data_IF_209135901045
#
_entry.id   IF_209135901045
#
_cell.length_a   1.000
_cell.length_b   1.000
_cell.length_c   1.000
_cell.angle_alpha   90.00
_cell.angle_beta   90.00
_cell.angle_gamma   90.00
#
_symmetry.space_group_name_H-M   'P 1'
#
loop_
_entity.id
_entity.type
_entity.pdbx_description
1 polymer ?
#
# COMPACT_ATOMS: atom_id res chain seq x y z
N UNK A 1 -35.33 -9.80 29.62
CA UNK A 1 -35.38 -8.28 29.37
C UNK A 1 -33.58 -7.99 30.07
N UNK A 2 -33.13 -7.70 28.65
CA UNK A 2 -31.63 -6.71 28.74
C UNK A 2 -30.43 -7.15 29.52
N UNK A 3 -29.78 -7.45 28.37
CA UNK A 3 -28.27 -7.13 28.65
C UNK A 3 -27.32 -6.75 27.71
N UNK A 4 -27.52 -5.73 27.46
CA UNK A 4 -26.64 -3.95 26.93
C UNK A 4 -25.96 -3.55 27.62
N UNK A 5 -24.56 -3.69 27.45
CA UNK A 5 -23.68 -2.73 28.46
C UNK A 5 -22.38 -3.41 28.00
N UNK A 6 -21.27 -3.38 26.88
CA UNK A 6 -19.68 -3.97 27.10
C UNK A 6 -19.63 -3.54 25.36
N UNK A 7 -19.91 -2.20 24.30
CA UNK A 7 -19.41 -1.50 23.36
C UNK A 7 -18.82 -0.81 23.36
N UNK A 8 -18.77 0.36 24.43
CA UNK A 8 -18.47 1.50 24.84
C UNK A 8 -16.91 1.70 25.00
N UNK A 9 -16.46 0.91 25.19
CA UNK A 9 -14.75 1.13 25.13
C UNK A 9 -13.56 0.71 24.35
N UNK A 10 -13.69 0.46 22.96
CA UNK A 10 -13.21 -0.57 21.70
C UNK A 10 -12.68 0.80 20.87
N UNK A 11 -12.96 2.16 20.66
CA UNK A 11 -12.76 2.76 19.61
C UNK A 11 -12.57 4.69 20.17
N UNK A 12 -11.83 4.60 21.17
CA UNK A 12 -11.42 6.33 21.70
C UNK A 12 -10.10 6.42 21.20
N UNK A 13 -9.58 5.54 20.06
CA UNK A 13 -8.57 5.97 19.22
C UNK A 13 -8.56 6.66 17.59
N UNK A 14 -10.04 6.79 17.37
CA UNK A 14 -10.11 7.53 15.91
C UNK A 14 -11.02 8.42 16.21
N UNK A 15 -11.44 9.29 17.24
CA UNK A 15 -12.53 10.10 17.14
C UNK A 15 -12.39 11.24 17.84
N UNK A 16 -11.23 12.18 16.73
CA UNK A 16 -11.22 13.34 16.76
C UNK A 16 -10.31 13.94 15.30
N UNK A 17 -10.94 13.31 14.33
CA UNK A 17 -10.33 13.75 12.90
C UNK A 17 -11.57 13.74 11.85
N UNK A 18 -12.77 14.05 11.87
CA UNK A 18 -13.56 14.50 11.33
C UNK A 18 -14.59 15.56 11.52
N UNK A 19 -13.94 16.70 11.51
CA UNK A 19 -14.70 17.97 11.64
C UNK A 19 -14.54 17.99 10.13
N UNK A 20 -16.16 18.48 9.49
CA UNK A 20 -16.35 18.30 8.37
C UNK A 20 -15.99 20.29 7.96
N UNK A 21 -14.81 19.98 7.05
CA UNK A 21 -14.16 21.15 6.86
C UNK A 21 -14.40 20.79 5.26
N UNK A 22 -15.05 22.09 4.43
CA UNK A 22 -15.27 21.58 2.77
C UNK A 22 -14.09 21.67 2.13
N UNK A 23 -13.77 20.68 1.24
CA UNK A 23 -12.37 20.61 0.41
C UNK A 23 -12.43 21.34 -0.45
N UNK A 24 -12.40 22.92 -0.04
CA UNK A 24 -12.38 23.46 -1.15
C UNK A 24 -10.67 24.34 -1.08
N UNK A 25 -10.22 24.15 -0.34
CA UNK A 25 -8.52 24.77 0.11
C UNK A 25 -6.94 23.91 -0.32
N UNK A 26 -7.05 23.06 -0.32
CA UNK A 26 -6.06 22.09 -0.92
C UNK A 26 -5.13 22.06 -1.78
N UNK A 27 -5.81 23.21 -3.00
CA UNK A 27 -5.37 23.66 -4.30
C UNK A 27 -4.43 24.28 -4.09
N UNK A 28 -4.37 25.56 -3.42
CA UNK A 28 -3.13 26.99 -3.57
C UNK A 28 -1.72 26.15 -3.14
N UNK A 29 -1.39 25.45 -1.97
CA UNK A 29 -0.52 24.81 -1.45
C UNK A 29 0.44 24.59 -1.67
N UNK A 30 0.41 23.52 -3.10
CA UNK A 30 1.43 22.82 -3.96
C UNK A 30 2.41 23.04 -4.54
N UNK A 31 2.32 24.24 -4.58
CA UNK A 31 3.68 25.01 -6.05
C UNK A 31 4.58 25.39 -5.54
N UNK A 32 4.93 25.06 -4.00
CA UNK A 32 6.00 25.82 -4.13
C UNK A 32 7.16 24.90 -3.16
N UNK A 33 7.05 23.25 -3.18
CA UNK A 33 7.40 22.13 -2.49
C UNK A 33 8.13 21.16 -3.69
N UNK A 34 8.95 21.62 -4.76
CA UNK A 34 9.22 20.94 -5.87
C UNK A 34 10.20 20.09 -5.44
N UNK A 35 11.01 20.50 -4.92
CA UNK A 35 12.39 20.34 -4.15
C UNK A 35 12.26 18.86 -2.76
N UNK A 36 12.83 17.88 -3.34
CA UNK A 36 12.51 16.53 -2.27
C UNK A 36 11.95 16.43 -1.31
N UNK A 37 10.85 15.73 -2.14
CA UNK A 37 10.19 14.68 -0.65
C UNK A 37 11.09 13.90 0.44
N UNK A 38 11.89 14.49 1.09
CA UNK A 38 12.39 13.54 2.35
C UNK A 38 12.13 12.99 2.95
N UNK A 39 12.25 11.88 3.30
CA UNK A 39 11.41 11.11 3.98
C UNK A 39 11.53 12.05 5.30
N UNK A 40 10.23 11.86 5.73
CA UNK A 40 10.36 12.35 7.10
C UNK A 40 11.03 11.80 8.50
N UNK A 41 12.01 12.39 8.56
CA UNK A 41 12.94 12.28 10.09
C UNK A 41 12.36 11.89 11.59
N UNK A 42 12.15 10.99 11.69
CA UNK A 42 10.46 10.44 12.63
C UNK A 42 11.61 10.47 13.58
N UNK A 43 12.92 10.12 13.62
CA UNK A 43 13.93 10.58 15.21
C UNK A 43 13.21 11.78 15.88
N UNK A 44 13.04 13.16 14.74
CA UNK A 44 12.98 14.46 15.39
C UNK A 44 11.67 15.11 15.23
N UNK A 45 10.74 14.13 15.53
CA UNK A 45 9.30 14.19 15.52
C UNK A 45 8.23 13.76 16.81
N UNK A 46 7.97 14.25 17.26
CA UNK A 46 6.62 14.12 18.48
C UNK A 46 5.53 12.86 17.78
N UNK A 47 5.47 12.16 18.85
CA UNK A 47 4.17 11.22 18.77
C UNK A 47 2.97 11.68 18.29
N UNK A 48 3.09 12.97 18.13
CA UNK A 48 1.52 13.19 17.45
C UNK A 48 1.61 13.48 16.00
N UNK A 49 3.14 14.50 15.71
CA UNK A 49 3.22 14.39 14.95
C UNK A 49 2.97 13.49 13.62
N UNK A 50 3.87 11.93 14.53
CA UNK A 50 4.27 11.02 13.70
C UNK A 50 2.69 10.42 12.98
N UNK A 51 1.65 10.46 14.04
CA UNK A 51 0.07 9.70 13.91
C UNK A 51 -0.14 10.72 12.99
N UNK A 52 0.02 12.26 12.90
CA UNK A 52 -0.51 13.14 11.78
C UNK A 52 0.11 12.68 10.74
N UNK A 53 1.25 12.63 10.31
CA UNK A 53 1.93 12.24 8.89
C UNK A 53 1.48 10.19 8.57
N UNK A 54 0.91 9.93 9.64
CA UNK A 54 0.88 8.14 9.56
C UNK A 54 -0.73 8.50 8.75
N UNK A 55 -1.87 8.97 9.43
CA UNK A 55 -3.14 9.19 8.85
C UNK A 55 -3.09 9.90 7.78
N UNK A 56 -1.81 11.13 7.24
CA UNK A 56 -2.04 11.69 5.91
C UNK A 56 -1.64 10.65 5.23
N UNK A 57 -1.05 9.73 4.97
CA UNK A 57 -0.72 8.72 4.34
C UNK A 57 -2.02 7.50 4.10
N UNK A 58 -2.47 7.03 5.10
CA UNK A 58 -3.56 6.57 4.63
C UNK A 58 -4.77 7.33 4.38
N UNK A 59 -5.21 8.14 4.57
CA UNK A 59 -6.26 9.26 3.66
C UNK A 59 -5.15 8.86 1.99
N UNK A 60 -4.11 9.56 1.82
CA UNK A 60 -3.86 9.74 0.53
C UNK A 60 -3.42 7.89 0.04
N UNK A 61 -3.44 6.92 0.93
CA UNK A 61 -3.98 5.67 0.60
C UNK A 61 -5.60 5.37 -0.33
N UNK A 62 -5.89 6.12 0.55
CA UNK A 62 -7.73 5.58 0.63
C UNK A 62 -8.22 6.38 -0.83
N UNK A 63 -7.65 7.55 -1.15
CA UNK A 63 -7.93 8.55 -2.04
C UNK A 63 -7.68 7.95 -3.31
N UNK A 64 -6.35 7.62 -3.54
CA UNK A 64 -5.70 6.64 -4.42
C UNK A 64 -6.63 5.24 -5.00
N UNK A 65 -7.12 4.53 -3.88
CA UNK A 65 -8.06 3.26 -4.25
C UNK A 65 -9.08 3.90 -5.01
N UNK A 66 -9.81 4.51 -3.93
CA UNK A 66 -11.15 5.13 -5.04
C UNK A 66 -11.09 6.13 -6.19
N UNK A 67 -10.01 6.58 -6.44
CA UNK A 67 -9.81 7.43 -7.59
C UNK A 67 -8.81 6.35 -8.95
N UNK A 68 -8.62 5.05 -8.40
CA UNK A 68 -8.20 3.62 -9.23
C UNK A 68 -9.88 2.75 -9.20
N UNK A 69 -10.73 3.09 -8.61
CA UNK A 69 -11.93 2.09 -8.58
C UNK A 69 -12.87 2.94 -9.83
N UNK A 70 -12.87 4.56 -9.61
CA UNK A 70 -13.85 5.24 -10.27
C UNK A 70 -15.23 4.91 -9.66
N UNK A 71 -15.94 4.77 -11.02
CA UNK A 71 -17.40 4.98 -10.42
C UNK A 71 -17.68 3.39 -9.62
N UNK A 72 -16.73 3.08 -9.22
CA UNK A 72 -16.82 1.40 -8.51
C UNK A 72 -16.09 1.53 -7.00
N UNK A 73 -16.17 2.90 -6.57
CA UNK A 73 -15.58 3.09 -4.85
C UNK A 73 -16.92 2.60 -3.95
N UNK A 74 -16.03 2.32 -3.25
CA UNK A 74 -17.28 2.37 -2.09
C UNK A 74 -18.26 3.40 -1.73
N UNK A 75 -19.36 3.24 -1.25
CA UNK A 75 -20.56 3.82 -1.22
C UNK A 75 -20.28 4.82 0.09
N UNK A 76 -21.08 5.71 0.67
CA UNK A 76 -21.06 6.28 1.92
C UNK A 76 -20.76 5.15 2.90
N UNK A 77 -21.81 4.19 3.53
CA UNK A 77 -21.84 3.49 4.20
C UNK A 77 -20.55 2.79 4.15
N UNK A 78 -20.25 2.20 3.09
CA UNK A 78 -18.58 1.77 3.15
C UNK A 78 -17.87 1.73 3.42
N UNK A 79 -17.50 3.35 3.25
CA UNK A 79 -16.28 3.90 3.23
C UNK A 79 -15.40 4.09 4.74
N UNK A 80 -16.37 4.44 5.68
CA UNK A 80 -16.01 3.95 7.04
C UNK A 80 -15.06 3.32 7.42
N UNK A 81 -15.85 1.93 7.01
CA UNK A 81 -15.52 0.40 6.79
C UNK A 81 -14.14 0.00 6.31
N UNK A 82 -14.37 0.81 4.74
CA UNK A 82 -12.94 0.12 3.75
C UNK A 82 -11.75 0.98 4.33
N UNK A 83 -11.82 2.47 4.93
CA UNK A 83 -10.72 3.25 5.41
C UNK A 83 -10.47 2.82 7.00
N UNK A 84 -10.96 2.12 7.46
CA UNK A 84 -10.77 1.49 9.22
C UNK A 84 -9.80 0.18 7.98
N UNK A 85 -10.19 -0.60 7.46
CA UNK A 85 -9.52 -1.71 7.05
C UNK A 85 -8.06 -1.44 6.01
N UNK A 86 -7.93 -0.30 5.27
CA UNK A 86 -6.86 0.15 4.90
C UNK A 86 -5.87 0.63 5.90
N UNK A 87 -6.51 1.42 6.52
CA UNK A 87 -5.81 2.05 7.77
C UNK A 87 -4.87 0.58 8.67
N UNK A 88 -5.58 -0.26 9.10
CA UNK A 88 -5.47 -1.20 9.70
C UNK A 88 -4.19 -2.18 9.04
N UNK A 89 -4.32 -2.54 7.59
CA UNK A 89 -3.34 -2.93 6.99
C UNK A 89 -1.89 -1.84 6.76
N UNK A 90 -1.99 -0.77 6.77
CA UNK A 90 -1.43 0.20 6.42
C UNK A 90 -0.34 0.15 8.01
N UNK A 91 -1.16 0.45 8.87
CA UNK A 91 -0.35 0.26 10.32
C UNK A 91 0.37 -0.78 10.50
N UNK A 92 -0.24 -2.32 10.46
CA UNK A 92 0.63 -3.16 10.40
C UNK A 92 1.65 -3.77 9.68
N UNK A 93 1.77 -3.38 8.23
CA UNK A 93 2.54 -3.05 7.25
C UNK A 93 3.71 -2.00 7.47
N UNK A 94 3.52 -0.88 8.09
CA UNK A 94 4.71 0.08 8.83
C UNK A 94 4.90 -1.00 9.82
N UNK A 95 4.48 -1.58 11.00
CA UNK A 95 5.38 -2.33 12.30
C UNK A 95 6.05 -3.27 11.64
N UNK A 96 5.76 -4.13 10.71
CA UNK A 96 6.10 -5.40 10.12
C UNK A 96 7.69 -4.48 9.37
N UNK A 97 7.16 -3.40 8.72
CA UNK A 97 9.01 -2.82 8.03
C UNK A 97 10.08 -2.33 9.00
N UNK A 98 9.44 -1.75 10.01
CA UNK A 98 10.13 -1.42 11.53
C UNK A 98 10.80 -2.69 11.64
N UNK A 99 10.00 -4.15 12.14
CA UNK A 99 10.67 -4.73 12.62
C UNK A 99 11.93 -5.65 11.40
N UNK A 100 11.73 -5.76 10.08
CA UNK A 100 12.09 -5.71 9.55
C UNK A 100 13.99 -5.23 9.33
N UNK A 101 13.74 -3.57 9.70
CA UNK A 101 14.41 -2.54 9.92
C UNK A 101 15.58 -3.15 10.83
N UNK A 102 15.24 -2.99 11.69
CA UNK A 102 15.75 -3.15 13.44
C UNK A 102 16.48 -4.84 13.55
N UNK A 103 16.12 -5.91 12.25
CA UNK A 103 16.43 -6.95 12.56
C UNK A 103 17.79 -6.44 11.58
N UNK A 104 17.85 -6.53 10.67
CA UNK A 104 18.75 -5.88 9.26
C UNK A 104 19.78 -4.90 10.10
N UNK A 105 19.19 -4.07 11.51
CA UNK A 105 20.68 -3.17 12.03
C UNK A 105 21.42 -4.42 12.61
N UNK A 106 20.63 -5.32 13.23
CA UNK A 106 21.12 -6.14 14.34
C UNK A 106 21.79 -7.64 13.88
N UNK A 107 21.56 -7.77 12.78
CA UNK A 107 22.70 -9.21 12.04
C UNK A 107 23.40 -8.36 10.53
N UNK A 108 24.49 -8.51 10.72
CA UNK A 108 25.57 -8.25 9.96
C UNK A 108 25.67 -9.26 8.58
N UNK A 109 24.54 -9.95 8.05
CA UNK A 109 24.65 -11.28 7.56
C UNK A 109 23.66 -11.70 6.36
N UNK A 110 23.28 -12.53 5.97
CA UNK A 110 22.72 -12.89 4.95
C UNK A 110 21.08 -13.04 5.73
N UNK A 111 20.20 -12.11 5.47
CA UNK A 111 18.96 -12.17 6.59
C UNK A 111 17.78 -12.85 5.47
N UNK A 112 18.15 -13.65 4.63
CA UNK A 112 17.60 -14.62 3.90
C UNK A 112 15.68 -15.18 4.68
N UNK A 113 16.02 -15.96 5.84
CA UNK A 113 14.71 -16.55 6.51
C UNK A 113 13.99 -15.49 6.81
N UNK A 114 14.39 -14.75 7.72
CA UNK A 114 14.14 -13.34 7.84
C UNK A 114 13.19 -12.23 6.94
N UNK A 115 13.99 -12.23 5.80
CA UNK A 115 12.94 -11.83 4.79
C UNK A 115 12.06 -12.55 3.83
N UNK A 116 12.31 -14.24 4.19
CA UNK A 116 10.96 -14.79 3.82
C UNK A 116 9.97 -15.06 4.76
N UNK A 117 10.46 -14.63 6.00
CA UNK A 117 8.95 -14.78 7.37
C UNK A 117 8.39 -13.51 7.28
N UNK A 118 9.39 -12.13 7.10
CA UNK A 118 8.48 -10.90 6.61
C UNK A 118 7.76 -10.76 5.48
N UNK A 119 8.11 -11.69 4.46
CA UNK A 119 7.07 -11.62 3.60
C UNK A 119 5.52 -12.34 3.11
N UNK A 120 5.90 -13.24 4.67
CA UNK A 120 5.40 -14.32 4.78
C UNK A 120 3.87 -14.15 5.11
N UNK A 121 4.55 -12.85 6.38
CA UNK A 121 3.65 -11.97 7.66
C UNK A 121 2.72 -10.91 6.24
N UNK A 122 3.82 -10.08 5.35
CA UNK A 122 2.99 -9.43 4.56
C UNK A 122 2.29 -10.14 3.72
N UNK A 123 2.14 -11.22 3.46
CA UNK A 123 1.23 -11.61 2.52
C UNK A 123 -0.58 -12.36 3.20
N UNK A 124 0.52 -12.87 4.14
CA UNK A 124 -0.74 -12.71 5.27
C UNK A 124 -1.58 -11.90 5.02
N UNK A 125 -1.17 -10.32 5.87
CA UNK A 125 -1.89 -9.66 5.72
C UNK A 125 -2.75 -8.67 4.71
N UNK A 126 -1.91 -9.05 3.41
CA UNK A 126 -2.59 -8.73 2.37
C UNK A 126 -3.96 -9.94 1.87
N UNK A 127 -3.42 -10.75 2.03
CA UNK A 127 -4.85 -11.90 2.38
C UNK A 127 -6.04 -11.63 2.78
N UNK A 128 -5.96 -11.25 4.67
CA UNK A 128 -6.67 -10.46 5.58
C UNK A 128 -8.01 -9.14 4.61
N UNK A 129 -6.76 -8.53 4.17
CA UNK A 129 -7.49 -7.34 3.66
C UNK A 129 -8.06 -7.99 2.59
N UNK A 130 -7.63 -8.38 1.63
CA UNK A 130 -8.70 -8.94 0.66
C UNK A 130 -10.41 -9.84 1.09
N UNK A 131 -9.35 -9.93 1.96
CA UNK A 131 -11.05 -11.47 2.21
C UNK A 131 -11.98 -10.52 3.01
N UNK A 132 -11.45 -9.31 4.29
CA UNK A 132 -12.51 -8.72 4.70
C UNK A 132 -13.25 -7.78 3.82
N UNK A 133 -12.24 -7.12 2.72
CA UNK A 133 -12.74 -6.27 1.38
C UNK A 133 -13.84 -7.11 0.96
N UNK A 134 -14.05 -8.55 0.41
CA UNK A 134 -14.64 -9.14 -0.44
C UNK A 134 -16.15 -9.76 0.17
N UNK A 135 -16.29 -9.17 1.32
CA UNK A 135 -17.27 -9.20 2.21
C UNK A 135 -17.97 -7.90 2.71
N UNK A 136 -17.28 -6.72 2.60
CA UNK A 136 -17.74 -5.30 2.24
C UNK A 136 -17.75 -5.06 1.29
N UNK A 137 -17.19 -5.38 0.05
CA UNK A 137 -17.83 -4.84 -1.05
C UNK A 137 -17.99 -5.86 -2.03
N UNK A 138 -19.27 -4.95 -3.20
CA UNK A 138 -19.94 -5.70 -3.60
C UNK A 138 -18.77 -6.32 -4.89
N UNK A 139 -19.25 -7.61 -5.77
CA UNK A 139 -18.89 -8.04 -6.57
C UNK A 139 -17.55 -7.34 -7.54
N UNK A 140 -18.25 -5.97 -8.37
CA UNK A 140 -17.79 -5.26 -8.93
C UNK A 140 -16.67 -4.29 -8.41
N UNK A 141 -17.14 -4.15 -7.32
CA UNK A 141 -16.17 -3.24 -6.41
C UNK A 141 -15.06 -3.47 -6.09
N UNK A 142 -15.47 -4.60 -5.48
CA UNK A 142 -14.56 -5.70 -5.17
C UNK A 142 -13.47 -6.07 -6.39
N UNK A 143 -13.79 -6.42 -7.45
CA UNK A 143 -12.79 -6.66 -8.68
C UNK A 143 -12.14 -5.27 -9.13
N UNK A 144 -13.04 -3.84 -8.74
CA UNK A 144 -12.04 -2.54 -8.90
C UNK A 144 -11.16 -2.84 -7.83
N UNK A 145 -10.87 -2.82 -6.68
CA UNK A 145 -10.20 -2.99 -5.64
C UNK A 145 -8.76 -3.32 -5.51
N UNK A 146 -9.51 -5.10 -5.70
CA UNK A 146 -8.09 -5.46 -6.64
C UNK A 146 -7.09 -5.33 -7.51
N UNK A 147 -7.64 -4.71 -8.70
CA UNK A 147 -6.93 -3.91 -9.81
C UNK A 147 -6.02 -2.58 -9.38
N UNK A 148 -7.21 -2.23 -8.63
CA UNK A 148 -6.33 -0.54 -8.07
C UNK A 148 -5.30 -1.01 -6.54
N UNK A 149 -5.36 -2.05 -5.78
CA UNK A 149 -4.47 -3.04 -5.01
C UNK A 149 -2.96 -3.22 -5.94
N UNK A 150 -3.36 -4.10 -7.02
CA UNK A 150 -1.98 -4.23 -8.00
C UNK A 150 -1.70 -3.08 -8.38
N UNK A 151 -2.03 -1.87 -8.61
CA UNK A 151 -1.28 -0.82 -9.28
C UNK A 151 -0.70 0.37 -7.83
N UNK A 152 -1.64 0.21 -6.90
CA UNK A 152 -0.72 1.13 -6.09
C UNK A 152 0.08 0.51 -5.25
N UNK A 153 0.08 -0.80 -4.97
CA UNK A 153 0.97 -2.10 -3.99
C UNK A 153 1.40 -3.04 -5.21
N UNK A 154 2.35 -2.52 -6.16
CA UNK A 154 2.97 -3.22 -7.01
C UNK A 154 3.55 -4.52 -6.41
N UNK A 155 3.14 -5.72 -6.71
CA UNK A 155 3.98 -7.05 -6.00
C UNK A 155 5.24 -7.01 -6.90
N UNK A 156 6.51 -6.79 -6.20
CA UNK A 156 8.15 -6.88 -7.26
C UNK A 156 7.76 -7.87 -7.76
N UNK A 157 7.77 -7.47 -9.35
CA UNK A 157 7.53 -7.81 -10.43
C UNK A 157 8.62 -9.33 -10.68
N UNK A 158 8.05 -10.25 -10.91
CA UNK A 158 8.93 -11.93 -10.62
C UNK A 158 9.70 -11.23 -12.48
N UNK A 159 10.86 -10.78 -12.34
CA UNK A 159 11.57 -10.58 -13.31
C UNK A 159 12.24 -11.98 -13.73
N UNK A 160 11.30 -12.47 -15.01
CA UNK A 160 10.74 -13.59 -14.81
C UNK A 160 12.58 -14.79 -15.14
N UNK A 161 12.01 -15.55 -14.24
CA UNK A 161 12.51 -16.91 -14.30
C UNK A 161 11.92 -17.70 -15.27
N UNK A 162 11.58 -17.61 -16.82
CA UNK A 162 11.24 -17.52 -17.53
C UNK A 162 11.58 -17.35 -18.86
N UNK A 163 12.39 -18.31 -19.40
CA UNK A 163 12.16 -18.91 -21.00
C UNK A 163 13.83 -17.97 -21.22
N UNK A 164 14.86 -19.14 -20.81
CA UNK A 164 15.70 -19.14 -21.75
C UNK A 164 15.60 -19.90 -22.64
N UNK A 165 14.84 -19.86 -24.05
CA UNK A 165 14.35 -20.84 -24.82
C UNK A 165 13.98 -20.31 -26.28
N UNK A 166 14.87 -20.58 -27.19
CA UNK A 166 14.71 -20.46 -28.29
C UNK A 166 14.36 -20.00 -28.84
N UNK A 167 15.52 -19.37 -30.43
CA UNK A 167 15.53 -19.94 -32.17
C UNK A 167 15.52 -18.48 -32.47
N UNK A 168 16.22 -18.96 -34.14
CA UNK A 168 15.98 -18.06 -35.06
C UNK A 168 17.14 -16.95 -34.54
N UNK A 169 18.22 -17.31 -34.93
CA UNK A 169 18.88 -16.39 -36.15
C UNK A 169 18.57 -17.17 -37.39
N UNK A 170 17.69 -16.50 -38.05
CA UNK A 170 17.61 -16.79 -39.31
C UNK A 170 19.22 -16.19 -40.65
N UNK A 171 20.10 -17.12 -40.95
CA UNK A 171 20.66 -16.67 -41.99
C UNK A 171 20.83 -16.05 -43.51
N UNK A 172 21.61 -14.70 -42.93
CA UNK A 172 21.98 -14.11 -44.39
C UNK A 172 23.61 -14.66 -44.74
N UNK A 173 24.37 -14.94 -45.31
CA UNK A 173 24.07 -14.85 -46.45
C UNK A 173 24.59 -13.13 -47.20
N UNK A 174 25.65 -13.44 -48.08
CA UNK A 174 26.41 -12.02 -48.98
C UNK A 174 27.70 -12.12 -48.23
N UNK A 175 28.64 -13.04 -48.82
CA UNK A 175 29.20 -12.40 -49.91
C UNK A 175 30.16 -11.20 -50.06
N UNK A 176 31.26 -11.09 -49.92
CA UNK A 176 32.33 -11.19 -51.43
C UNK A 176 32.64 -10.08 -51.71
N UNK A 177 33.90 -10.16 -52.24
CA UNK A 177 34.78 -8.67 -52.57
C UNK A 177 35.31 -8.14 -51.50
N UNK A 178 36.76 -7.87 -51.54
CA UNK A 178 37.60 -8.28 -52.89
C UNK A 178 38.73 -6.88 -52.69
N UNK A 179 39.98 -7.34 -52.91
CA UNK A 179 41.07 -6.27 -53.53
C UNK A 179 41.23 -4.62 -52.94
N UNK A 180 42.28 -4.59 -51.82
CA UNK A 180 43.90 -4.61 -52.42
C UNK A 180 44.90 -4.43 -51.73
#
# INVERSE_FOLDING_TARGET
MKKTSLLKTGLILLASVLYLAPISGFAQEQKAKKNQRKQPDFASMTPEERMDWINGQIERTVVRYEKEMGDKAPTAEQQETFTQLIAKNYLEGIKLRSEMMKARQKKKGNNRELMMEMMSKREKLDSELTKEMKGLLEKPQFKAFKKAQEKIQPKPQRRGQGGGGGGRGPGGGGGGGGGR
#
